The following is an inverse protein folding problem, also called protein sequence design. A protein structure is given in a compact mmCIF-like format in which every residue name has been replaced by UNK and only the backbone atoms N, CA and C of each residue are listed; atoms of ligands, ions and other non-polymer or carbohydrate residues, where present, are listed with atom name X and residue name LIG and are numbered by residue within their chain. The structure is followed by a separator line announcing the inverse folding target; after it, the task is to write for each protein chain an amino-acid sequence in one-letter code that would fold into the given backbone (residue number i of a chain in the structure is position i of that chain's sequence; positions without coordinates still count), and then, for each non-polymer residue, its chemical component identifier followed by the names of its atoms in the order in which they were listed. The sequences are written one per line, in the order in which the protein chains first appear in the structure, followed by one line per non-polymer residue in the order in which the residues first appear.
data_IF_562509783891
#
_entry.id   IF_562509783891
#
_cell.length_a   1.000
_cell.length_b   1.000
_cell.length_c   1.000
_cell.angle_alpha   90.00
_cell.angle_beta   90.00
_cell.angle_gamma   90.00
#
_symmetry.space_group_name_H-M   'P 1'
#
loop_
_entity.id
_entity.type
_entity.pdbx_description
1 polymer ?
#
# COMPACT_ATOMS: atom_id res chain seq x y z
N UNK A 1 -28.92 43.99 -19.97
CA UNK A 1 -28.17 43.17 -21.13
C UNK A 1 -26.91 42.96 -20.87
N UNK A 2 -26.23 41.71 -21.09
CA UNK A 2 -25.46 40.75 -21.50
C UNK A 2 -24.36 40.77 -20.28
N UNK A 3 -23.52 39.81 -19.76
CA UNK A 3 -22.22 39.70 -18.68
C UNK A 3 -21.84 38.15 -18.90
N UNK A 4 -21.89 37.85 -19.68
CA UNK A 4 -21.21 36.29 -19.64
C UNK A 4 -20.06 36.33 -18.85
N UNK A 5 -19.40 35.02 -18.16
CA UNK A 5 -18.31 34.95 -17.78
C UNK A 5 -18.29 34.00 -17.08
N UNK A 6 -17.89 32.53 -17.34
CA UNK A 6 -16.37 32.27 -18.43
C UNK A 6 -15.61 31.22 -17.35
N UNK A 7 -16.15 29.78 -17.52
CA UNK A 7 -15.51 28.44 -16.90
C UNK A 7 -13.99 28.37 -17.32
N UNK A 8 -12.86 29.03 -16.60
CA UNK A 8 -11.57 28.32 -16.85
C UNK A 8 -11.21 27.62 -16.46
N UNK A 9 -11.23 26.41 -17.30
CA UNK A 9 -10.51 24.82 -17.09
C UNK A 9 -9.31 24.73 -17.64
N UNK A 10 -7.95 25.42 -16.48
CA UNK A 10 -6.98 25.27 -16.64
C UNK A 10 -6.22 24.19 -16.44
N UNK A 11 -6.16 22.88 -17.67
CA UNK A 11 -5.27 21.70 -17.85
C UNK A 11 -4.13 22.33 -18.30
N UNK A 12 -3.77 22.43 -16.79
CA UNK A 12 -1.83 23.10 -16.36
C UNK A 12 -0.95 21.55 -16.63
N UNK A 13 -0.72 21.34 -18.12
CA UNK A 13 0.39 20.10 -18.60
C UNK A 13 1.32 20.65 -18.09
N UNK A 14 1.68 20.95 -16.82
CA UNK A 14 3.33 20.77 -16.37
C UNK A 14 3.69 19.58 -15.82
N UNK A 15 4.52 18.86 -14.91
CA UNK A 15 4.58 17.57 -14.13
C UNK A 15 4.09 18.06 -12.71
N UNK A 16 2.89 17.62 -12.82
CA UNK A 16 1.96 18.05 -11.43
C UNK A 16 2.72 16.99 -10.73
N UNK A 17 3.28 17.98 -9.32
CA UNK A 17 3.79 17.21 -7.60
C UNK A 17 2.18 16.76 -7.73
N UNK A 18 2.34 15.42 -7.34
CA UNK A 18 0.81 14.42 -7.05
C UNK A 18 1.14 14.87 -5.32
N UNK A 19 0.51 15.72 -5.00
CA UNK A 19 -0.26 15.94 -3.59
C UNK A 19 -0.83 14.76 -2.84
N UNK A 20 -0.44 14.03 -2.18
CA UNK A 20 -0.93 12.62 -1.68
C UNK A 20 -0.38 11.01 -1.50
N UNK A 21 0.91 11.41 -1.99
CA UNK A 21 1.86 9.98 -2.32
C UNK A 21 2.75 9.66 -0.94
N UNK A 22 2.07 8.45 -0.58
CA UNK A 22 3.10 8.04 0.99
C UNK A 22 4.40 7.24 0.32
N UNK A 23 5.17 8.14 0.42
CA UNK A 23 6.79 8.32 -0.41
C UNK A 23 7.07 9.39 -0.71
N UNK A 24 6.66 10.63 -1.13
CA UNK A 24 6.78 11.32 -1.92
C UNK A 24 7.74 12.43 -1.07
N UNK A 25 7.45 12.16 0.37
CA UNK A 25 8.47 13.43 1.35
C UNK A 25 9.54 12.91 1.93
N UNK A 26 9.78 11.39 1.79
CA UNK A 26 11.06 10.99 2.38
C UNK A 26 11.78 10.33 1.21
N UNK A 27 11.54 10.09 0.23
CA UNK A 27 12.17 9.24 -1.18
C UNK A 27 13.58 10.65 -1.06
N UNK A 28 14.79 9.54 -1.24
CA UNK A 28 15.87 10.08 -1.34
C UNK A 28 16.04 10.77 -2.46
N UNK A 29 15.65 10.93 -4.16
CA UNK A 29 14.97 11.47 -4.94
C UNK A 29 13.87 12.64 -4.94
N UNK A 30 13.10 13.19 -3.95
CA UNK A 30 11.91 14.04 -3.47
C UNK A 30 13.56 15.28 -4.50
N UNK A 31 14.14 15.79 -3.81
CA UNK A 31 15.07 16.89 -3.67
C UNK A 31 15.27 17.54 -5.57
N UNK A 32 15.94 16.29 -5.90
CA UNK A 32 16.10 16.36 -6.90
C UNK A 32 15.03 16.72 -7.78
N UNK A 33 13.66 16.04 -7.99
CA UNK A 33 12.88 16.06 -8.77
C UNK A 33 12.28 17.72 -8.56
N UNK A 34 11.90 18.59 -7.29
CA UNK A 34 11.81 19.58 -6.83
C UNK A 34 12.54 21.16 -6.86
N UNK A 35 13.98 20.71 -7.62
CA UNK A 35 14.89 21.58 -8.00
C UNK A 35 15.16 21.26 -9.49
N UNK A 36 14.43 20.41 -10.40
CA UNK A 36 14.92 19.79 -11.96
C UNK A 36 13.22 20.48 -12.48
N UNK A 37 11.96 20.58 -11.82
CA UNK A 37 11.01 20.89 -12.29
C UNK A 37 11.19 22.62 -12.52
N UNK A 38 12.09 23.51 -12.33
CA UNK A 38 12.10 24.56 -11.95
C UNK A 38 13.24 24.97 -12.94
N UNK A 39 13.47 24.47 -14.39
CA UNK A 39 13.95 24.41 -15.71
C UNK A 39 13.57 24.83 -16.42
N UNK A 40 13.36 25.86 -17.40
CA UNK A 40 12.68 26.61 -18.62
C UNK A 40 11.76 25.36 -19.08
N UNK A 41 10.43 25.40 -19.00
CA UNK A 41 9.10 24.86 -19.69
C UNK A 41 9.29 25.17 -21.29
N UNK A 42 9.76 24.67 -21.92
CA UNK A 42 9.67 24.30 -23.38
C UNK A 42 9.04 23.11 -23.49
N UNK A 43 7.71 23.23 -24.52
CA UNK A 43 6.43 22.46 -24.11
C UNK A 43 6.84 22.06 -25.26
N UNK A 44 7.44 20.71 -25.13
CA UNK A 44 7.28 19.76 -25.98
C UNK A 44 6.18 18.73 -26.26
N UNK A 45 5.47 18.25 -27.51
CA UNK A 45 4.87 17.08 -27.94
C UNK A 45 5.37 15.45 -27.74
N UNK A 46 4.83 14.59 -26.91
CA UNK A 46 5.50 13.88 -27.15
C UNK A 46 4.65 13.14 -27.99
N UNK A 47 5.20 11.80 -28.98
CA UNK A 47 4.39 11.57 -29.98
C UNK A 47 3.01 10.59 -29.68
N UNK A 48 1.70 10.79 -29.47
CA UNK A 48 0.23 10.35 -29.24
C UNK A 48 0.66 8.57 -28.79
N UNK A 49 1.35 7.84 -29.28
CA UNK A 49 1.56 6.40 -28.76
C UNK A 49 2.19 6.63 -27.81
N UNK A 50 3.44 7.56 -26.72
CA UNK A 50 3.82 7.12 -25.91
C UNK A 50 2.89 8.25 -25.43
N UNK A 51 2.26 9.01 -25.45
CA UNK A 51 1.43 10.10 -24.55
C UNK A 51 0.60 8.94 -24.01
N UNK A 52 -0.04 8.46 -24.94
CA UNK A 52 -0.95 7.17 -24.30
C UNK A 52 -0.83 6.47 -23.39
N UNK A 53 0.22 5.78 -23.44
CA UNK A 53 1.12 4.25 -22.85
C UNK A 53 1.36 5.39 -21.71
N UNK A 54 2.37 6.41 -21.28
CA UNK A 54 2.53 7.39 -20.64
C UNK A 54 1.01 7.44 -19.04
N UNK A 55 0.23 8.00 -19.79
CA UNK A 55 -0.98 8.34 -19.29
C UNK A 55 -1.40 6.66 -18.78
N UNK A 56 -1.45 6.02 -19.36
CA UNK A 56 -2.36 4.30 -18.74
C UNK A 56 -1.11 4.22 -17.82
N UNK A 57 0.35 4.23 -17.50
CA UNK A 57 0.91 4.00 -16.46
C UNK A 57 0.70 4.85 -15.16
N UNK A 58 0.08 6.36 -15.48
CA UNK A 58 -0.20 7.22 -14.32
C UNK A 58 -1.63 6.34 -13.44
N UNK A 59 -2.25 6.23 -14.73
CA UNK A 59 -3.75 6.20 -14.17
C UNK A 59 -3.65 4.62 -13.30
N UNK A 60 -3.12 3.63 -13.91
CA UNK A 60 -2.75 2.14 -13.46
C UNK A 60 -1.73 2.28 -11.83
N UNK A 61 -0.79 2.66 -12.07
CA UNK A 61 -0.10 3.19 -10.53
C UNK A 61 -1.07 3.54 -9.58
N UNK A 62 -1.48 4.69 -10.14
CA UNK A 62 -2.83 5.60 -9.37
C UNK A 62 -3.72 4.71 -8.70
N UNK A 63 -4.08 3.90 -8.79
CA UNK A 63 -5.52 3.01 -8.74
C UNK A 63 -4.81 1.36 -7.78
N UNK A 64 -2.80 1.33 -8.72
CA UNK A 64 -2.55 -0.06 -7.45
C UNK A 64 -1.87 0.75 -6.32
N UNK A 65 -1.50 1.78 -6.20
CA UNK A 65 -1.15 2.66 -5.13
C UNK A 65 -1.91 2.78 -4.16
N UNK A 66 -3.04 3.61 -4.90
CA UNK A 66 -4.40 3.23 -3.44
C UNK A 66 -5.03 1.47 -3.08
N UNK A 67 -4.89 1.02 -3.87
CA UNK A 67 -5.13 -0.20 -3.40
C UNK A 67 -4.13 -1.11 -2.27
N UNK A 68 -3.09 -0.76 -2.60
CA UNK A 68 -2.05 -1.34 -2.18
C UNK A 68 -2.01 -0.31 -0.46
N UNK A 69 -2.05 0.51 -0.49
CA UNK A 69 -2.27 1.55 0.54
C UNK A 69 -4.01 1.40 1.42
N UNK A 70 -4.50 0.59 1.09
CA UNK A 70 -6.05 0.37 1.28
C UNK A 70 -5.31 -0.94 2.14
N UNK A 71 -5.11 -2.25 1.40
CA UNK A 71 -4.69 -3.23 1.81
C UNK A 71 -3.48 -3.40 2.87
N UNK A 72 -2.83 -2.18 2.77
CA UNK A 72 -1.90 -2.08 4.14
C UNK A 72 -2.02 -1.52 5.39
N UNK A 73 -3.40 -0.99 5.24
CA UNK A 73 -3.96 0.05 6.12
C UNK A 73 -4.98 -0.94 7.05
N UNK A 74 -5.71 -2.36 6.09
CA UNK A 74 -6.63 -3.21 6.51
C UNK A 74 -5.79 -4.14 7.37
N UNK A 75 -4.31 -4.17 7.49
CA UNK A 75 -3.85 -4.92 7.87
C UNK A 75 -3.40 -4.94 9.60
N UNK A 76 -3.36 -3.75 10.00
CA UNK A 76 -2.86 -3.61 11.47
C UNK A 76 -4.02 -2.21 11.87
N UNK A 77 -5.28 -1.52 10.76
CA UNK A 77 -5.78 -0.26 10.96
C UNK A 77 -5.22 0.52 11.90
N UNK A 78 -3.91 0.99 11.60
CA UNK A 78 -3.22 2.61 12.19
C UNK A 78 -2.55 3.05 10.91
N UNK A 79 -3.10 4.18 10.89
CA UNK A 79 -2.70 4.71 9.62
C UNK A 79 -0.77 5.08 9.75
N UNK A 80 -0.18 5.42 11.12
CA UNK A 80 0.92 5.28 11.37
C UNK A 80 1.42 4.48 10.86
N UNK A 81 1.33 2.40 11.76
CA UNK A 81 1.75 1.61 11.65
C UNK A 81 1.82 1.15 9.96
N UNK A 82 0.74 1.18 9.36
CA UNK A 82 0.54 0.95 8.31
C UNK A 82 1.41 1.19 6.73
N UNK A 83 1.68 2.47 7.03
CA UNK A 83 2.43 3.53 6.17
C UNK A 83 4.17 3.28 6.52
N UNK A 84 4.25 2.14 7.69
CA UNK A 84 5.97 1.74 7.73
C UNK A 84 5.94 0.49 7.72
N UNK A 85 4.75 -0.33 7.24
CA UNK A 85 4.61 -1.83 7.16
C UNK A 85 6.26 -2.53 6.25
N UNK A 86 5.90 -1.46 4.55
CA UNK A 86 7.17 -2.55 4.23
C UNK A 86 8.60 -2.53 4.84
N UNK A 87 8.75 -1.48 5.54
CA UNK A 87 10.14 -1.33 6.05
C UNK A 87 10.07 -2.28 7.46
N UNK A 88 9.54 -2.10 7.95
CA UNK A 88 9.45 -2.40 9.45
C UNK A 88 7.69 -2.82 9.77
N UNK A 89 7.78 -4.44 9.61
CA UNK A 89 7.32 -5.27 10.25
C UNK A 89 6.33 -5.16 11.42
N UNK A 90 5.43 -4.58 11.85
CA UNK A 90 4.93 -4.16 13.21
C UNK A 90 3.58 -4.47 13.22
N UNK A 91 2.93 -4.92 14.56
CA UNK A 91 1.89 -5.15 14.56
C UNK A 91 1.08 -4.62 15.87
N UNK A 92 0.08 -4.02 16.05
CA UNK A 92 -0.45 -3.67 17.47
C UNK A 92 -0.73 -4.30 18.91
N UNK A 93 0.21 -4.02 19.60
CA UNK A 93 0.42 -4.86 20.68
C UNK A 93 -1.21 -4.95 21.91
N UNK A 94 -1.94 -5.00 21.20
CA UNK A 94 -2.97 -5.23 22.13
C UNK A 94 -3.59 -5.75 22.70
N UNK A 95 -3.71 -7.49 21.91
CA UNK A 95 -3.37 -7.93 22.28
C UNK A 95 -2.55 -9.10 23.06
N UNK A 96 -1.42 -8.54 22.91
CA UNK A 96 -0.09 -8.92 24.32
C UNK A 96 -0.54 -7.88 25.20
N UNK A 97 -0.90 -6.65 25.43
CA UNK A 97 -1.14 -5.70 26.40
C UNK A 97 -2.03 -6.41 27.57
N UNK A 98 -3.00 -6.85 26.81
CA UNK A 98 -4.62 -7.32 27.19
C UNK A 98 -4.10 -8.69 27.82
N UNK A 99 -3.07 -9.80 27.34
CA UNK A 99 -2.64 -10.65 28.09
C UNK A 99 -1.67 -10.37 28.88
N UNK A 100 -1.20 -9.66 29.01
CA UNK A 100 0.34 -9.01 30.05
C UNK A 100 -1.27 -8.35 31.16
N UNK A 101 -1.82 -7.62 31.32
CA UNK A 101 -2.83 -7.12 32.02
C UNK A 101 -3.77 -8.43 32.89
N UNK A 102 -4.40 -8.65 32.20
CA UNK A 102 -4.63 -10.64 32.63
C UNK A 102 -3.99 -11.42 33.52
N UNK A 103 -3.23 -11.68 33.33
CA UNK A 103 -1.60 -12.25 34.28
C UNK A 103 -1.74 -11.17 35.23
N UNK A 104 -1.27 -10.41 35.40
CA UNK A 104 -0.84 -9.42 36.51
C UNK A 104 -1.91 -9.10 37.52
N UNK A 105 -3.27 -9.01 36.89
CA UNK A 105 -4.89 -9.08 37.79
C UNK A 105 -4.92 -10.84 38.69
N UNK A 106 -4.98 -11.58 37.33
CA UNK A 106 -4.94 -12.87 38.12
C UNK A 106 -4.02 -13.18 39.18
N UNK A 107 -2.57 -12.79 39.00
CA UNK A 107 -1.82 -12.81 40.21
C UNK A 107 -1.59 -12.05 41.68
N UNK A 108 -2.25 -10.91 41.64
CA UNK A 108 -3.08 -10.02 42.22
C UNK A 108 -3.99 -11.15 42.94
N UNK A 109 -5.25 -11.18 42.58
CA UNK A 109 -6.06 -12.02 42.54
C UNK A 109 -5.99 -12.88 43.95
N UNK A 110 -5.27 -13.97 43.40
CA UNK A 110 -4.38 -14.81 43.93
C UNK A 110 -3.34 -14.83 45.01
N UNK A 111 -3.38 -13.67 45.19
CA UNK A 111 -2.26 -12.84 46.78
C UNK A 111 -3.11 -12.53 47.72
N UNK A 112 -4.28 -11.62 46.86
CA UNK A 112 -5.65 -10.55 47.59
C UNK A 112 -7.11 -10.93 47.92
N UNK A 113 -6.88 -12.48 47.82
CA UNK A 113 -8.11 -12.61 47.95
C UNK A 113 -8.27 -14.06 48.86
N UNK A 114 -7.87 -14.25 50.04
CA UNK A 114 -8.50 -14.44 50.97
C UNK A 114 -9.84 -13.05 51.46
N UNK A 115 -10.76 -13.01 50.74
CA UNK A 115 -11.72 -11.76 51.11
C UNK A 115 -12.80 -12.52 52.01
N UNK A 116 -12.86 -12.14 53.11
CA UNK A 116 -13.51 -12.50 54.16
C UNK A 116 -15.13 -12.80 53.78
N UNK A 117 -15.67 -13.84 52.72
CA UNK A 117 -16.94 -14.67 52.79
C UNK A 117 -16.73 -15.99 52.95
N UNK A 118 -18.26 -16.67 53.64
CA UNK A 118 -17.81 -18.11 54.25
C UNK A 118 -18.84 -19.01 52.66
N UNK A 119 -18.66 -18.08 51.97
CA UNK A 119 -18.73 -18.74 50.55
C UNK A 119 -17.71 -18.25 49.15
N UNK A 120 -16.43 -18.65 49.91
CA UNK A 120 -15.25 -18.34 48.79
C UNK A 120 -15.22 -18.79 47.57
N UNK A 121 -16.47 -18.38 46.62
CA UNK A 121 -16.34 -18.70 45.36
C UNK A 121 -14.89 -18.38 44.35
N UNK A 122 -13.72 -19.20 44.75
CA UNK A 122 -12.70 -19.04 43.84
C UNK A 122 -12.97 -18.32 42.35
N UNK A 123 -12.08 -17.44 42.64
CA UNK A 123 -12.09 -16.80 40.96
C UNK A 123 -11.44 -17.53 39.87
N UNK A 124 -12.71 -18.12 38.85
CA UNK A 124 -12.09 -18.64 37.90
C UNK A 124 -10.18 -18.29 37.11
N UNK A 125 -9.60 -18.67 37.23
CA UNK A 125 -8.55 -18.51 36.47
C UNK A 125 -7.88 -17.87 35.25
N UNK A 126 -7.40 -16.44 34.88
CA UNK A 126 -7.54 -16.10 33.84
C UNK A 126 -6.45 -16.63 32.71
N UNK A 127 -5.96 -17.59 33.23
CA UNK A 127 -4.72 -17.94 32.64
C UNK A 127 -5.20 -18.23 31.50
N UNK A 128 -5.70 -19.19 31.22
CA UNK A 128 -6.62 -20.09 29.42
C UNK A 128 -6.66 -18.81 28.53
N UNK A 129 -7.17 -17.57 29.65
CA UNK A 129 -7.62 -16.22 28.46
C UNK A 129 -5.99 -15.65 28.61
N UNK A 130 -5.61 -15.35 29.10
CA UNK A 130 -4.08 -14.91 28.65
C UNK A 130 -3.57 -15.29 27.61
N UNK A 131 -3.58 -17.04 27.60
CA UNK A 131 -2.35 -17.88 26.62
C UNK A 131 -3.22 -17.61 25.60
N UNK A 132 -4.71 -17.65 25.32
CA UNK A 132 -5.58 -17.52 24.05
C UNK A 132 -5.04 -16.51 23.04
N UNK A 133 -4.96 -15.18 23.70
CA UNK A 133 -4.85 -14.10 23.72
C UNK A 133 -3.34 -13.52 23.01
N UNK A 134 -2.63 -14.60 23.26
CA UNK A 134 -1.24 -14.24 23.00
C UNK A 134 -0.84 -15.13 21.33
N UNK A 135 -1.49 -16.52 21.42
CA UNK A 135 -1.39 -17.62 20.69
C UNK A 135 -2.62 -16.31 19.28
N UNK A 136 -3.23 -15.61 19.90
CA UNK A 136 -4.03 -14.86 18.63
C UNK A 136 -3.36 -13.63 18.29
N UNK A 137 -2.25 -13.50 18.84
CA UNK A 137 -1.58 -11.58 18.85
C UNK A 137 0.08 -12.68 17.55
N UNK A 138 0.97 -13.75 17.85
CA UNK A 138 1.07 -14.66 17.26
C UNK A 138 0.52 -14.97 16.13
N UNK A 139 -0.47 -15.11 15.57
CA UNK A 139 -1.54 -15.39 14.58
C UNK A 139 -1.64 -14.43 13.48
N UNK A 140 -1.84 -13.19 14.40
CA UNK A 140 -1.69 -12.08 13.59
C UNK A 140 -0.47 -11.73 12.81
N UNK A 141 0.31 -11.73 13.72
CA UNK A 141 1.99 -11.17 13.35
C UNK A 141 2.21 -12.03 11.71
N UNK A 142 2.11 -13.52 11.86
CA UNK A 142 2.36 -14.10 10.95
C UNK A 142 1.55 -14.19 10.05
N UNK A 143 0.06 -13.60 9.70
CA UNK A 143 -0.23 -13.34 8.89
C UNK A 143 -0.20 -12.28 8.42
N UNK A 144 0.22 -11.06 8.77
CA UNK A 144 0.96 -9.90 8.40
C UNK A 144 1.79 -10.44 7.80
N UNK A 145 3.15 -10.87 7.99
CA UNK A 145 4.34 -11.12 7.56
C UNK A 145 3.85 -11.76 5.91
N UNK A 146 2.69 -12.98 6.39
CA UNK A 146 2.74 -13.47 5.10
C UNK A 146 2.03 -12.80 4.03
N UNK A 147 1.22 -11.98 4.22
CA UNK A 147 0.47 -11.01 3.50
C UNK A 147 1.47 -10.06 2.65
N UNK A 148 2.14 -9.30 3.52
CA UNK A 148 3.18 -8.84 3.20
C UNK A 148 4.28 -9.50 2.03
N UNK A 149 4.38 -10.36 1.98
CA UNK A 149 4.85 -11.21 1.34
C UNK A 149 4.19 -11.55 0.28
N UNK A 150 2.73 -12.23 0.57
CA UNK A 150 1.53 -11.49 -1.09
C UNK A 150 2.03 -10.34 -1.58
N UNK A 151 1.80 -9.33 -0.98
CA UNK A 151 1.76 -8.18 -1.57
C UNK A 151 3.48 -7.33 -2.40
N UNK A 152 4.07 -8.31 -2.22
CA UNK A 152 5.67 -8.22 -2.71
C UNK A 152 5.72 -7.32 -4.25
N UNK A 153 4.59 -8.16 -5.50
CA UNK A 153 4.80 -7.48 -6.75
C UNK A 153 4.07 -6.09 -6.68
N UNK A 154 2.99 -5.90 -5.76
CA UNK A 154 2.46 -4.17 -5.75
C UNK A 154 3.33 -3.06 -5.33
N UNK A 155 3.94 -3.91 -4.19
CA UNK A 155 5.06 -3.09 -3.37
C UNK A 155 6.46 -2.95 -4.20
N UNK A 156 6.87 -3.99 -5.14
CA UNK A 156 7.72 -3.13 -6.50
C UNK A 156 7.62 -2.55 -7.64
N UNK A 157 6.24 -2.68 -7.81
CA UNK A 157 5.91 -2.12 -8.76
C UNK A 157 5.79 -0.27 -8.52
N UNK A 158 4.78 -0.26 -7.31
CA UNK A 158 5.04 1.46 -6.27
C UNK A 158 6.86 1.66 -6.46
N UNK A 159 7.46 0.82 -5.21
CA UNK A 159 8.86 1.09 -4.76
C UNK A 159 9.91 1.32 -5.50
N UNK A 160 9.84 0.50 -6.99
CA UNK A 160 10.73 0.36 -8.06
C UNK A 160 10.40 0.20 -9.59
N UNK A 161 9.66 0.06 -10.09
CA UNK A 161 9.31 -0.36 -11.39
C UNK A 161 8.60 1.14 -12.03
N UNK A 162 7.69 1.66 -10.99
CA UNK A 162 7.43 2.90 -11.37
C UNK A 162 8.71 4.29 -11.55
N UNK A 163 9.55 3.98 -10.76
CA UNK A 163 10.33 5.28 -10.16
C UNK A 163 11.31 4.86 -11.65
N UNK A 164 11.69 3.77 -11.80
CA UNK A 164 12.51 3.53 -13.36
C UNK A 164 11.83 4.09 -14.91
N UNK A 165 10.20 3.77 -14.37
CA UNK A 165 9.45 4.17 -15.36
C UNK A 165 9.82 5.96 -15.61
N UNK A 166 9.45 6.35 -14.33
CA UNK A 166 9.45 8.32 -14.29
C UNK A 166 11.01 8.19 -14.65
N UNK A 167 12.08 7.67 -14.23
CA UNK A 167 13.61 8.63 -14.83
C UNK A 167 13.66 7.92 -16.52
N UNK A 168 13.13 6.79 -17.24
CA UNK A 168 13.06 6.93 -18.62
C UNK A 168 12.56 7.97 -18.92
N UNK A 169 11.28 8.26 -18.66
CA UNK A 169 10.04 9.14 -19.12
C UNK A 169 11.26 10.08 -19.24
N UNK A 170 11.97 10.61 -18.14
CA UNK A 170 12.69 12.01 -18.33
C UNK A 170 13.62 12.20 -19.30
N UNK A 171 14.32 10.78 -19.41
CA UNK A 171 15.90 10.69 -20.26
C UNK A 171 15.00 11.07 -21.29
N UNK A 172 13.49 10.40 -21.98
CA UNK A 172 13.30 10.49 -23.70
C UNK A 172 13.05 12.05 -23.38
N UNK A 173 12.66 12.93 -21.86
CA UNK A 173 12.19 14.29 -22.73
C UNK A 173 13.49 15.10 -22.49
N UNK A 174 14.56 14.99 -21.89
CA UNK A 174 15.84 15.41 -22.08
C UNK A 174 16.21 15.08 -23.62
N UNK A 175 16.22 13.99 -24.52
CA UNK A 175 16.43 13.36 -25.50
C UNK A 175 15.80 14.00 -26.42
N UNK A 176 14.32 14.59 -26.14
CA UNK A 176 13.65 15.48 -27.23
C UNK A 176 14.25 16.90 -27.31
N UNK A 177 14.30 17.41 -26.20
CA UNK A 177 14.97 18.77 -25.81
C UNK A 177 16.54 18.91 -26.50
N UNK A 178 17.09 17.65 -26.69
CA UNK A 178 18.70 18.04 -27.25
C UNK A 178 18.37 17.52 -28.68
N UNK A 179 17.70 16.89 -29.26
CA UNK A 179 17.15 16.85 -30.81
C UNK A 179 16.74 18.23 -31.55
N UNK A 180 15.69 18.79 -30.76
CA UNK A 180 15.49 20.23 -30.83
C UNK A 180 16.89 21.46 -30.86
N UNK A 181 17.37 21.19 -30.25
CA UNK A 181 18.90 22.34 -30.20
C UNK A 181 19.44 21.93 -30.88
N UNK A 182 19.78 20.63 -31.42
CA UNK A 182 20.66 20.43 -32.65
C UNK A 182 19.65 20.92 -34.08
N UNK A 183 18.46 20.05 -34.13
CA UNK A 183 17.66 21.34 -35.38
C UNK A 183 17.79 22.73 -35.34
N UNK A 184 17.28 23.12 -34.13
CA UNK A 184 17.59 24.40 -34.19
C UNK A 184 19.16 24.50 -35.35
N UNK A 185 20.61 24.87 -34.47
CA UNK A 185 21.49 24.77 -34.67
C UNK A 185 22.02 24.40 -36.60
N UNK A 186 21.95 23.09 -36.97
CA UNK A 186 21.63 22.82 -38.37
C UNK A 186 21.19 23.74 -39.24
N UNK A 187 19.31 24.22 -38.68
CA UNK A 187 18.68 25.38 -39.29
C UNK A 187 19.90 26.74 -39.58
N UNK A 188 20.71 27.30 -38.26
CA UNK A 188 21.55 28.52 -38.16
C UNK A 188 22.84 28.31 -39.34
N UNK A 189 23.38 26.66 -38.95
CA UNK A 189 24.97 26.57 -39.40
C UNK A 189 25.06 26.18 -40.75
N UNK A 190 24.21 24.77 -41.16
CA UNK A 190 24.25 24.65 -42.58
C UNK A 190 25.48 24.11 -42.29
N UNK A 191 26.21 23.19 -42.11
CA UNK A 191 27.41 22.24 -41.89
C UNK A 191 27.36 21.06 -41.49
N UNK A 192 28.31 20.11 -42.78
CA UNK A 192 28.19 18.88 -42.42
C UNK A 192 28.22 18.44 -40.66
N UNK A 193 28.87 18.73 -40.31
CA UNK A 193 29.30 18.54 -38.99
C UNK A 193 27.44 18.86 -37.83
N UNK A 194 26.71 19.98 -38.20
CA UNK A 194 25.45 20.14 -37.34
C UNK A 194 24.46 18.99 -37.90
N UNK A 195 24.72 19.16 -39.19
CA UNK A 195 24.00 17.63 -40.19
C UNK A 195 24.42 16.51 -39.66
N UNK A 196 25.34 15.73 -39.14
CA UNK A 196 25.93 14.72 -38.05
C UNK A 196 25.05 15.16 -36.88
N UNK A 197 25.70 15.82 -36.49
CA UNK A 197 24.91 16.37 -34.64
C UNK A 197 23.30 16.00 -34.74
N UNK A 198 22.73 16.90 -35.77
CA UNK A 198 21.37 16.45 -35.56
C UNK A 198 20.51 14.94 -35.75
N UNK A 199 21.54 13.99 -36.77
CA UNK A 199 21.63 12.39 -37.24
C UNK A 199 21.70 12.14 -35.91
N UNK A 200 22.96 12.47 -35.21
CA UNK A 200 23.12 11.65 -33.92
C UNK A 200 22.10 11.84 -32.97
N UNK A 201 21.26 13.20 -32.55
CA UNK A 201 20.50 13.67 -31.42
C UNK A 201 19.29 13.34 -32.12
N UNK A 202 19.06 12.60 -32.87
CA UNK A 202 17.81 11.63 -33.38
C UNK A 202 17.76 10.29 -33.55
N UNK A 203 19.10 9.49 -33.50
CA UNK A 203 19.19 8.54 -33.19
C UNK A 203 18.89 8.22 -31.96
N UNK A 204 19.66 8.98 -30.85
CA UNK A 204 19.64 8.91 -29.31
C UNK A 204 18.08 9.03 -28.73
N UNK A 205 17.39 10.14 -29.26
CA UNK A 205 15.76 10.23 -29.17
C UNK A 205 14.98 8.93 -29.77
N UNK A 206 15.64 8.14 -30.61
CA UNK A 206 14.58 6.91 -30.86
C UNK A 206 15.22 5.97 -30.53
N UNK A 207 16.26 5.76 -30.04
CA UNK A 207 16.72 5.19 -29.08
C UNK A 207 15.77 5.25 -27.43
N UNK A 208 15.79 6.26 -26.84
CA UNK A 208 15.58 6.74 -25.45
C UNK A 208 14.22 6.52 -25.77
N UNK A 209 13.34 6.54 -26.64
CA UNK A 209 11.84 6.07 -27.22
C UNK A 209 11.57 4.91 -26.84
N UNK A 210 12.33 3.82 -27.25
CA UNK A 210 12.26 2.77 -27.27
C UNK A 210 12.50 1.86 -26.16
N UNK A 211 13.71 2.14 -25.80
CA UNK A 211 14.01 2.15 -23.90
C UNK A 211 12.82 1.83 -23.30
N UNK A 212 12.12 3.05 -23.13
CA UNK A 212 10.82 3.76 -22.42
C UNK A 212 9.63 2.32 -22.65
N UNK A 213 9.21 2.31 -23.96
CA UNK A 213 8.31 1.75 -24.43
C UNK A 213 8.41 0.48 -23.78
N UNK A 214 9.67 -0.37 -24.32
CA UNK A 214 9.61 -1.52 -23.57
C UNK A 214 9.87 -1.64 -22.38
N UNK A 215 9.95 -1.14 -22.00
CA UNK A 215 10.06 -0.95 -19.93
C UNK A 215 8.91 -0.94 -19.87
N UNK A 216 8.05 0.02 -20.42
CA UNK A 216 6.94 -0.03 -19.96
C UNK A 216 5.60 -1.67 -19.83
N UNK A 217 6.00 -1.51 -21.70
CA UNK A 217 5.12 -2.86 -21.95
C UNK A 217 5.55 -4.42 -20.96
N UNK A 218 6.86 -4.09 -20.96
CA UNK A 218 7.26 -5.91 -20.33
C UNK A 218 7.54 -5.83 -18.44
N UNK A 219 8.06 -4.34 -18.16
CA UNK A 219 8.05 -4.34 -16.88
C UNK A 219 6.51 -4.10 -16.08
N UNK A 220 5.68 -3.16 -17.09
CA UNK A 220 4.68 -2.63 -15.95
C UNK A 220 3.34 -3.31 -16.45
N UNK A 221 3.31 -3.63 -18.07
CA UNK A 221 2.22 -4.09 -18.49
C UNK A 221 2.10 -5.57 -18.86
N UNK A 222 2.93 -6.48 -18.66
CA UNK A 222 3.18 -7.99 -18.47
C UNK A 222 3.35 -8.54 -17.50
N UNK A 223 3.04 -7.55 -16.34
CA UNK A 223 3.41 -7.63 -14.89
C UNK A 223 1.81 -7.86 -14.23
N UNK A 224 0.53 -7.09 -14.90
CA UNK A 224 -0.71 -7.08 -14.30
C UNK A 224 -1.25 -8.36 -14.00
N UNK A 225 -1.10 -9.09 -14.86
CA UNK A 225 -1.36 -10.31 -13.97
C UNK A 225 -0.87 -10.47 -12.90
N UNK A 226 0.08 -10.58 -12.59
CA UNK A 226 0.99 -10.89 -11.12
C UNK A 226 0.29 -10.20 -10.12
N UNK A 227 0.46 -9.20 -10.54
CA UNK A 227 -0.09 -7.60 -9.25
C UNK A 227 -1.87 -8.12 -9.04
N UNK A 228 -2.89 -8.93 -10.14
CA UNK A 228 -3.71 -9.12 -9.77
C UNK A 228 -3.72 -10.70 -8.92
N UNK A 229 -2.58 -11.55 -9.31
CA UNK A 229 -2.81 -12.64 -8.63
C UNK A 229 -2.17 -12.51 -6.98
N UNK A 230 -1.16 -11.54 -6.79
CA UNK A 230 -0.87 -10.79 -5.12
C UNK A 230 -2.60 -10.57 -4.16
N UNK A 231 -3.01 -9.51 -4.82
CA UNK A 231 -4.39 -9.72 -4.40
C UNK A 231 -5.07 -10.58 -4.26
N UNK A 232 -5.29 -11.80 -5.37
CA UNK A 232 -6.11 -12.62 -4.98
C UNK A 232 -5.65 -13.75 -3.44
N UNK A 233 -4.53 -14.05 -3.90
CA UNK A 233 -3.58 -14.53 -2.60
C UNK A 233 -3.52 -13.53 -0.94
N UNK A 234 -3.57 -12.25 -1.61
CA UNK A 234 -4.16 -11.56 -0.48
C UNK A 234 -5.78 -12.03 0.40
N UNK A 235 -6.56 -11.99 -0.56
CA UNK A 235 -7.83 -12.45 -0.16
C UNK A 235 -8.25 -13.65 0.71
N UNK A 236 -7.18 -14.98 -0.10
CA UNK A 236 -7.26 -16.12 -0.05
C UNK A 236 -6.62 -16.52 1.29
N UNK A 237 -5.51 -15.70 1.52
CA UNK A 237 -4.81 -15.69 3.24
C UNK A 237 -5.70 -15.02 4.04
N UNK A 238 -6.89 -13.96 4.15
CA UNK A 238 -7.64 -13.61 4.93
C UNK A 238 -8.18 -14.12 5.16
N UNK A 239 -9.27 -15.22 4.22
CA UNK A 239 -10.11 -16.54 5.12
C UNK A 239 -9.31 -17.85 5.71
N UNK A 240 -8.07 -18.37 5.47
CA UNK A 240 -7.38 -18.65 6.19
C UNK A 240 -6.94 -17.99 7.42
N UNK A 241 -6.87 -16.88 8.12
CA UNK A 241 -6.39 -16.44 8.76
C UNK A 241 -7.96 -16.31 9.78
N UNK A 242 -8.98 -15.96 9.57
CA UNK A 242 -9.91 -16.08 10.10
C UNK A 242 -10.59 -17.49 10.58
N UNK A 243 -10.34 -18.26 9.93
CA UNK A 243 -10.68 -20.03 10.02
C UNK A 243 -9.34 -20.00 11.14
N UNK A 244 -8.41 -19.98 11.17
CA UNK A 244 -7.49 -20.07 12.34
C UNK A 244 -8.05 -19.54 13.66
N UNK A 245 -8.03 -18.09 13.94
CA UNK A 245 -8.51 -17.35 14.76
C UNK A 245 -9.69 -17.99 15.32
N UNK A 246 -10.53 -18.50 14.40
CA UNK A 246 -12.21 -19.31 15.26
C UNK A 246 -11.61 -20.67 15.93
N UNK A 247 -10.79 -21.24 15.12
CA UNK A 247 -9.78 -22.59 15.83
C UNK A 247 -9.58 -22.51 17.18
N UNK A 248 -8.77 -21.10 17.60
CA UNK A 248 -8.36 -20.50 18.34
C UNK A 248 -9.48 -20.84 19.66
N UNK A 249 -10.35 -20.01 19.32
CA UNK A 249 -11.42 -19.36 20.60
C UNK A 249 -12.49 -20.45 20.41
N UNK A 250 -12.38 -20.96 21.78
CA UNK A 250 -12.89 -21.98 22.37
C UNK A 250 -14.27 -21.99 22.14
N UNK A 251 -15.67 -22.75 21.33
CA UNK A 251 -17.13 -22.44 21.73
C UNK A 251 -17.38 -22.89 22.81
N UNK A 252 -18.12 -21.95 23.85
CA UNK A 252 -18.89 -22.43 24.50
C UNK A 252 -20.17 -22.33 24.23
N UNK A 253 -20.70 -23.96 24.20
CA UNK A 253 -22.04 -24.21 24.06
C UNK A 253 -22.70 -23.86 25.00
N UNK A 254 -23.52 -22.96 25.33
CA UNK A 254 -24.45 -22.19 25.99
C UNK A 254 -25.47 -23.83 26.40
N UNK A 255 -24.86 -24.37 27.34
CA UNK A 255 -25.89 -25.30 28.11
C UNK A 255 -26.55 -24.83 28.33
N UNK A 256 -27.98 -24.90 27.42
CA UNK A 256 -29.45 -25.17 28.20
C UNK A 256 -29.57 -25.12 29.57
N UNK A 257 -30.41 -24.35 30.43
CA UNK A 257 -30.41 -24.29 31.47
C UNK A 257 -31.11 -25.73 31.52
N UNK A 258 -30.71 -27.08 32.47
CA UNK A 258 -31.84 -28.26 32.78
C UNK A 258 -32.72 -27.50 33.69
N UNK A 259 -33.74 -27.64 33.51
CA UNK A 259 -35.24 -26.94 33.88
C UNK A 259 -35.43 -28.01 35.17
N UNK A 260 -34.54 -28.24 36.36
CA UNK A 260 -35.06 -28.86 37.76
C UNK A 260 -35.90 -27.90 38.10
N UNK A 261 -37.05 -27.76 38.06
CA UNK A 261 -38.53 -27.32 38.76
C UNK A 261 -39.01 -27.70 38.62
N UNK A 262 -39.38 -28.96 39.03
CA UNK A 262 -41.14 -29.50 39.18
C UNK A 262 -41.11 -29.35 40.61
N UNK A 263 -41.42 -27.95 40.93
CA UNK A 263 -42.14 -28.01 42.43
C UNK A 263 -43.38 -28.38 42.23
N UNK A 264 -43.80 -30.27 42.68
CA UNK A 264 -45.10 -30.76 42.47
C UNK A 264 -46.39 -29.62 43.62
N UNK A 265 -47.33 -29.43 43.04
CA UNK A 265 -48.57 -28.56 43.88
C UNK A 265 -48.50 -29.43 44.85
N UNK A 266 -49.14 -29.09 46.24
CA UNK A 266 -49.33 -29.91 47.18
C UNK A 266 -50.95 -30.54 46.61
N UNK A 267 -51.73 -31.39 47.06
CA UNK A 267 -52.75 -32.05 46.82
C UNK A 267 -53.55 -32.16 47.89
N UNK A 268 -54.69 -31.40 47.29
CA UNK A 268 -56.14 -31.20 48.45
C UNK A 268 -56.92 -32.15 48.75
N UNK A 269 -56.10 -32.65 49.99
CA UNK A 269 -57.84 -33.08 50.72
C UNK A 269 -58.69 -32.49 50.75
#
# INVERSE_FOLDING_TARGET
MAGKDGTKTCTDEGPIALKGFYGLADHPNHGIIASILKRRNRKFTLPDEVKKMCKQVEEYKTAADHLHQSLMFMLVENPTTSKQLVENVRTEPNLRKAAAYLRTYDGLNRQGRKLDSKEGKELESLEPVSKLLLNLDAEHERRVRKQLENLKPLTKLIGEDYWEYARLRKVYWDALEAFDDAVTQQNKERTEQSEQNTANAQKYRNECRQKLIDFIGKSIFDQKTKHADSVLKFRDEAVLYHRAMAELIPYVEEKKPENKSAIKPPSSK
#
